data_IF_546215950269
#
_entry.id   IF_546215950269
#
_cell.length_a   1.000
_cell.length_b   1.000
_cell.length_c   1.000
_cell.angle_alpha   90.00
_cell.angle_beta   90.00
_cell.angle_gamma   90.00
#
_symmetry.space_group_name_H-M   'P 1'
#
loop_
_entity.id
_entity.type
_entity.pdbx_description
1 polymer ?
#
# COMPACT_ATOMS: atom_id res chain seq x y z
N UNK A 1 -22.41 -10.75 -5.35
CA UNK A 1 -22.85 -9.69 -4.53
C UNK A 1 -23.74 -8.69 -4.75
N UNK A 2 -23.12 -7.97 -5.66
CA UNK A 2 -23.64 -6.53 -6.64
C UNK A 2 -25.27 -6.80 -6.91
N UNK A 3 -26.18 -7.87 -7.57
CA UNK A 3 -27.25 -8.51 -7.60
C UNK A 3 -28.43 -8.35 -6.49
N UNK A 4 -27.79 -8.08 -5.28
CA UNK A 4 -28.91 -8.05 -4.22
C UNK A 4 -29.63 -6.81 -4.33
N UNK A 5 -28.81 -5.23 -5.04
CA UNK A 5 -28.96 -4.41 -4.23
C UNK A 5 -29.60 -3.20 -5.50
N UNK A 6 -30.38 -4.14 -6.30
CA UNK A 6 -30.38 -2.99 -7.67
C UNK A 6 -31.15 -1.87 -7.90
N UNK A 7 -32.05 -1.93 -6.50
CA UNK A 7 -33.26 -0.59 -6.44
C UNK A 7 -33.09 0.07 -5.28
N UNK A 8 -31.76 0.02 -4.92
CA UNK A 8 -31.47 0.94 -3.33
C UNK A 8 -30.41 1.59 -3.58
N UNK A 9 -30.24 3.08 -3.52
CA UNK A 9 -29.30 3.98 -4.29
C UNK A 9 -27.72 3.24 -3.35
N UNK A 10 -27.07 3.38 -3.19
CA UNK A 10 -25.90 2.58 -2.61
C UNK A 10 -24.31 4.36 -2.88
N UNK A 11 -24.75 4.30 -1.76
CA UNK A 11 -23.66 5.37 -1.46
C UNK A 11 -22.18 4.46 -1.21
N UNK A 12 -20.93 4.73 -1.63
CA UNK A 12 -19.90 4.19 -1.67
C UNK A 12 -18.71 5.57 -1.71
N UNK A 13 -18.24 5.06 -0.37
CA UNK A 13 -17.58 6.29 -0.05
C UNK A 13 -15.59 5.93 -0.22
N UNK A 14 -14.98 6.35 -1.13
CA UNK A 14 -13.48 5.77 -1.25
C UNK A 14 -12.40 7.02 -0.96
N UNK A 15 -11.90 6.60 0.45
CA UNK A 15 -10.77 7.22 1.19
C UNK A 15 -9.68 7.47 0.17
N UNK A 16 -9.06 8.63 -0.09
CA UNK A 16 -8.07 8.80 -1.09
C UNK A 16 -6.47 8.39 -0.30
N UNK A 17 -6.79 9.60 1.02
CA UNK A 17 -5.65 9.16 2.33
C UNK A 17 -6.45 9.38 3.70
N UNK A 18 -5.62 8.96 4.75
CA UNK A 18 -6.34 9.10 6.16
C UNK A 18 -6.57 10.11 6.57
N UNK A 19 -6.38 11.30 6.43
CA UNK A 19 -6.64 12.62 6.25
C UNK A 19 -8.43 13.01 6.15
N UNK A 20 -8.81 12.02 5.43
CA UNK A 20 -10.25 12.41 5.03
C UNK A 20 -11.19 11.13 5.62
N UNK A 21 -10.66 10.04 6.73
CA UNK A 21 -11.26 10.00 7.42
C UNK A 21 -11.07 10.93 9.07
N UNK A 22 -12.48 10.34 9.53
CA UNK A 22 -12.89 10.98 10.79
C UNK A 22 -12.18 10.14 11.97
N UNK A 23 -11.77 10.77 13.50
CA UNK A 23 -10.79 9.89 14.86
C UNK A 23 -11.42 8.39 14.63
N UNK A 24 -13.25 8.88 14.84
CA UNK A 24 -14.12 6.77 15.25
C UNK A 24 -13.31 6.29 13.95
N UNK A 25 -13.53 6.65 12.69
CA UNK A 25 -12.94 5.68 11.52
C UNK A 25 -11.70 5.05 11.22
N UNK A 26 -10.88 6.10 11.45
CA UNK A 26 -9.17 6.04 11.62
C UNK A 26 -8.96 4.86 12.91
N UNK A 27 -9.68 4.79 14.18
CA UNK A 27 -9.29 3.90 15.25
C UNK A 27 -10.31 2.56 15.03
N UNK A 28 -11.58 2.45 14.57
CA UNK A 28 -12.31 1.18 14.41
C UNK A 28 -11.38 0.77 12.86
N UNK A 29 -10.74 1.10 12.06
CA UNK A 29 -10.43 0.41 10.89
C UNK A 29 -8.81 0.50 11.05
N UNK A 30 -7.97 1.38 11.72
CA UNK A 30 -6.59 1.21 11.63
C UNK A 30 -5.61 0.87 13.42
N UNK A 31 -6.62 1.31 13.97
CA UNK A 31 -5.79 1.48 15.30
C UNK A 31 -6.27 0.69 16.65
N UNK A 32 -7.68 0.03 16.29
CA UNK A 32 -8.20 -1.00 17.50
C UNK A 32 -7.51 -2.44 17.43
N UNK A 33 -6.77 -3.09 18.30
CA UNK A 33 -6.30 -4.02 18.55
C UNK A 33 -6.58 -4.91 17.94
N UNK A 34 -7.91 -4.88 18.24
CA UNK A 34 -8.83 -6.08 18.06
C UNK A 34 -9.60 -6.25 16.04
N UNK A 35 -8.71 -5.34 15.61
CA UNK A 35 -9.43 -5.11 13.93
C UNK A 35 -8.50 -4.42 13.11
N UNK A 36 -7.60 -3.88 13.75
CA UNK A 36 -6.62 -3.92 13.01
C UNK A 36 -5.72 -5.24 12.22
N UNK A 37 -4.90 -4.47 10.51
CA UNK A 37 -4.43 -5.22 10.68
C UNK A 37 -2.91 -4.55 10.37
N UNK A 38 -1.99 -5.05 10.59
CA UNK A 38 -0.56 -4.95 11.24
C UNK A 38 0.47 -6.13 10.06
N UNK A 39 1.01 -5.37 9.31
CA UNK A 39 2.22 -6.24 8.36
C UNK A 39 4.15 -6.27 9.15
N UNK A 40 4.29 -6.87 9.44
CA UNK A 40 5.74 -6.66 10.57
C UNK A 40 6.39 -7.31 9.41
N UNK A 41 7.34 -6.28 9.19
CA UNK A 41 8.65 -6.12 8.04
C UNK A 41 9.81 -7.15 8.53
N UNK A 42 10.62 -7.95 7.99
CA UNK A 42 11.27 -8.64 8.37
C UNK A 42 12.73 -8.69 7.30
N UNK A 43 14.21 -8.54 7.68
CA UNK A 43 15.14 -8.44 6.96
C UNK A 43 15.40 -9.67 6.50
N UNK A 44 15.53 -10.42 5.24
CA UNK A 44 16.30 -11.40 5.27
C UNK A 44 17.22 -11.87 4.63
N UNK A 45 17.91 -10.96 4.09
CA UNK A 45 19.61 -10.55 3.53
C UNK A 45 19.80 -8.87 3.43
N UNK A 46 20.87 -8.88 4.80
CA UNK A 46 21.14 -7.11 4.99
C UNK A 46 21.79 -6.84 3.72
N UNK A 47 23.02 -7.60 3.05
CA UNK A 47 23.43 -7.10 1.71
C UNK A 47 22.38 -6.48 1.40
N UNK A 48 21.80 -7.70 0.24
CA UNK A 48 20.78 -7.44 -0.69
C UNK A 48 19.46 -6.49 -0.51
N UNK A 49 19.18 -6.31 0.65
CA UNK A 49 18.56 -4.82 1.01
C UNK A 49 19.06 -3.71 1.07
N UNK A 50 20.24 -3.68 1.21
CA UNK A 50 21.25 -2.64 1.13
C UNK A 50 21.72 -2.23 -0.34
N UNK A 51 21.61 -2.89 -0.96
CA UNK A 51 21.61 -2.69 -2.47
C UNK A 51 20.44 -2.28 -2.97
N UNK A 52 19.42 -2.81 -2.54
CA UNK A 52 18.01 -2.27 -3.06
C UNK A 52 17.85 -1.08 -2.67
N UNK A 53 18.64 -0.38 -1.15
CA UNK A 53 17.85 0.41 -1.05
C UNK A 53 19.06 1.64 -1.42
N UNK A 54 20.19 1.69 -1.76
CA UNK A 54 20.83 2.10 -2.77
C UNK A 54 20.57 2.63 -3.71
N UNK A 55 19.81 1.16 -4.65
CA UNK A 55 19.04 1.52 -6.12
C UNK A 55 18.24 2.63 -6.05
N UNK A 56 17.46 2.53 -5.64
CA UNK A 56 16.13 3.30 -5.01
C UNK A 56 16.25 4.75 -4.08
N UNK A 57 17.45 4.65 -3.26
CA UNK A 57 17.13 5.79 -2.41
C UNK A 57 18.35 6.29 -2.61
N UNK A 58 19.38 5.82 -3.43
CA UNK A 58 20.76 6.89 -3.82
C UNK A 58 20.46 7.60 -4.72
N UNK A 59 22.03 8.61 -4.62
CA UNK A 59 21.81 9.77 -5.53
C UNK A 59 21.89 9.39 -7.33
N UNK A 60 22.17 8.50 -7.55
CA UNK A 60 22.34 7.83 -8.72
C UNK A 60 21.09 7.37 -9.54
N UNK A 61 20.59 8.51 -10.25
CA UNK A 61 19.07 8.71 -10.57
C UNK A 61 19.01 7.73 -11.72
N UNK A 62 20.03 7.22 -13.20
CA UNK A 62 20.02 6.47 -13.75
C UNK A 62 20.05 5.17 -13.75
N UNK A 63 20.64 4.93 -12.37
CA UNK A 63 20.58 3.05 -11.82
C UNK A 63 18.94 3.25 -11.29
N UNK A 64 18.33 4.16 -10.73
CA UNK A 64 16.56 4.43 -10.73
C UNK A 64 15.77 4.17 -11.60
N UNK A 65 16.06 4.91 -12.51
CA UNK A 65 15.48 4.75 -13.95
C UNK A 65 15.25 3.47 -14.87
N UNK A 66 16.35 2.87 -14.81
CA UNK A 66 16.57 1.72 -15.06
C UNK A 66 15.85 0.57 -14.29
N UNK A 67 16.23 0.45 -12.93
CA UNK A 67 15.32 -0.58 -12.27
C UNK A 67 13.80 -0.05 -12.35
N UNK A 68 13.33 0.98 -12.24
CA UNK A 68 11.92 1.12 -12.29
C UNK A 68 11.55 0.48 -13.90
N UNK A 69 11.90 0.96 -14.82
CA UNK A 69 11.32 0.84 -15.84
C UNK A 69 11.84 -1.26 -16.62
N UNK A 70 12.74 -1.67 -15.89
CA UNK A 70 12.48 -2.99 -16.10
C UNK A 70 11.76 -3.88 -15.03
N UNK A 71 11.26 -3.52 -13.98
CA UNK A 71 10.22 -4.01 -12.89
C UNK A 71 9.26 -3.63 -13.06
N UNK A 72 8.57 -2.20 -13.51
CA UNK A 72 7.20 -1.66 -13.14
C UNK A 72 5.99 -2.31 -13.93
N UNK A 73 6.08 -3.06 -14.27
CA UNK A 73 5.27 -3.77 -15.05
C UNK A 73 4.85 -4.97 -14.61
N UNK A 74 6.01 -5.82 -13.38
CA UNK A 74 5.63 -6.77 -12.92
C UNK A 74 4.79 -6.55 -11.25
N UNK A 75 4.22 -5.16 -11.67
CA UNK A 75 3.15 -5.12 -10.24
C UNK A 75 2.22 -5.37 -10.17
N UNK A 76 2.04 -6.40 -9.18
CA UNK A 76 0.54 -7.38 -9.42
C UNK A 76 0.27 -6.39 -8.40
N UNK A 77 -0.35 -5.44 -7.86
CA UNK A 77 -1.22 -4.68 -6.93
C UNK A 77 -1.96 -5.29 -6.51
N UNK A 78 -2.18 -6.62 -5.42
CA UNK A 78 -2.63 -7.58 -4.80
C UNK A 78 -3.90 -6.73 -3.66
N UNK A 79 -4.25 -5.74 -4.01
CA UNK A 79 -5.62 -4.55 -3.33
C UNK A 79 -6.64 -5.47 -2.51
#
# INVERSE_FOLDING_TARGET
MLNKYKNKKIYIQRYKGLGEMNSKQLWDTTMNPNNRILKKIIIKNDKKTKKIFNILMGSNTKLRKKFINKYANLANINI
#
